data_IF_454133711725
#
_entry.id   IF_454133711725
#
_cell.length_a   1.000
_cell.length_b   1.000
_cell.length_c   1.000
_cell.angle_alpha   90.00
_cell.angle_beta   90.00
_cell.angle_gamma   90.00
#
_symmetry.space_group_name_H-M   'P 1'
#
loop_
_entity.id
_entity.type
_entity.pdbx_description
1 polymer ?
#
# COMPACT_ATOMS: atom_id res chain seq x y z
N UNK A 1 12.45 -20.74 -12.85
CA UNK A 1 11.20 -19.05 -12.62
C UNK A 1 9.97 -19.74 -11.72
N UNK A 2 9.81 -20.19 -10.08
CA UNK A 2 8.44 -20.21 -9.52
C UNK A 2 8.33 -18.85 -8.63
N UNK A 3 7.64 -18.47 -8.86
CA UNK A 3 7.13 -17.35 -7.53
C UNK A 3 6.09 -18.01 -7.24
N UNK A 4 5.83 -18.96 -6.24
CA UNK A 4 5.28 -19.55 -5.68
C UNK A 4 5.13 -18.25 -4.83
N UNK A 5 3.60 -17.87 -4.52
CA UNK A 5 2.53 -17.06 -3.48
C UNK A 5 2.36 -17.88 -2.84
N UNK A 6 3.11 -16.91 -1.51
CA UNK A 6 2.61 -17.79 -0.23
C UNK A 6 2.79 -16.48 0.95
N UNK A 7 1.84 -15.68 0.64
CA UNK A 7 1.98 -14.80 2.04
C UNK A 7 0.65 -15.08 2.85
N UNK A 8 0.78 -15.98 4.08
CA UNK A 8 0.19 -16.35 4.86
C UNK A 8 0.05 -15.41 6.04
N UNK A 9 -0.81 -14.36 6.25
CA UNK A 9 -0.98 -13.41 7.21
C UNK A 9 -1.10 -13.94 8.86
N UNK A 10 0.34 -13.81 9.08
CA UNK A 10 0.41 -13.92 10.53
C UNK A 10 -0.59 -12.74 11.11
N UNK A 11 -1.33 -13.34 12.22
CA UNK A 11 -2.88 -12.32 13.00
C UNK A 11 -2.46 -11.44 13.18
N UNK A 12 -1.44 -10.92 14.18
CA UNK A 12 -1.00 -10.21 15.42
C UNK A 12 -0.66 -8.69 15.45
N UNK A 13 0.15 -8.28 14.48
CA UNK A 13 1.12 -7.18 14.61
C UNK A 13 0.91 -6.28 13.06
N UNK A 14 0.04 -7.09 12.23
CA UNK A 14 -1.00 -6.18 10.90
C UNK A 14 -1.88 -6.32 10.89
N UNK A 15 -2.67 -5.29 11.26
CA UNK A 15 -4.34 -5.21 11.05
C UNK A 15 -3.61 -4.44 9.53
N UNK A 16 -4.85 -4.87 8.86
CA UNK A 16 -3.90 -4.84 7.36
C UNK A 16 -3.84 -3.42 6.59
N UNK A 17 -2.77 -2.41 6.90
CA UNK A 17 -2.33 -1.15 6.77
C UNK A 17 -3.71 -0.64 5.48
N UNK A 18 -4.25 -1.34 4.95
CA UNK A 18 -5.34 -1.09 4.06
C UNK A 18 -6.70 0.08 5.03
N UNK A 19 -6.84 -0.53 6.30
CA UNK A 19 -7.77 0.19 7.14
C UNK A 19 -7.13 2.02 7.27
N UNK A 20 -6.46 2.10 7.10
CA UNK A 20 -5.77 3.31 6.89
C UNK A 20 -5.45 4.21 5.63
N UNK A 21 -5.82 3.65 4.70
CA UNK A 21 -6.18 4.19 3.32
C UNK A 21 -7.13 4.19 2.84
N UNK A 22 -8.10 4.48 1.80
CA UNK A 22 -9.15 4.40 0.94
C UNK A 22 -8.90 3.82 -0.66
N UNK A 23 -9.35 3.03 -0.89
CA UNK A 23 -9.03 2.31 -1.94
C UNK A 23 -10.05 3.20 -3.20
N UNK A 24 -9.96 4.04 -4.27
CA UNK A 24 -10.59 4.75 -4.68
C UNK A 24 -10.56 4.27 -6.37
N UNK A 25 -9.85 3.60 -6.42
CA UNK A 25 -10.34 3.36 -8.48
C UNK A 25 -8.96 2.86 -8.73
N UNK A 26 -9.16 1.57 -9.66
CA UNK A 26 -7.83 0.63 -10.61
C UNK A 26 -7.43 1.51 -11.20
N UNK A 27 -6.39 1.16 -11.96
CA UNK A 27 -6.01 2.25 -12.73
C UNK A 27 -6.57 1.05 -13.61
N UNK A 28 -6.62 1.87 -15.03
CA UNK A 28 -6.73 1.41 -16.60
C UNK A 28 -5.67 0.36 -17.60
N UNK A 29 -4.18 0.85 -16.70
CA UNK A 29 -3.40 0.51 -17.23
C UNK A 29 -2.53 -0.03 -16.18
N UNK A 30 -1.98 -1.71 -15.86
CA UNK A 30 -1.46 -1.93 -14.82
C UNK A 30 -2.57 -1.91 -13.67
N UNK A 31 -2.53 -3.43 -13.18
CA UNK A 31 -3.42 -3.73 -11.92
C UNK A 31 -3.28 -2.74 -10.58
N UNK A 32 -2.51 -1.96 -10.74
CA UNK A 32 -2.53 -0.85 -9.44
C UNK A 32 -3.81 0.12 -9.13
N UNK A 33 -3.34 0.16 -7.98
CA UNK A 33 -5.04 0.76 -7.53
C UNK A 33 -4.48 2.25 -7.54
N UNK A 34 -5.74 3.57 -7.24
CA UNK A 34 -4.97 4.80 -6.26
C UNK A 34 -5.37 4.72 -4.85
N UNK A 35 -4.82 5.31 -4.14
CA UNK A 35 -5.51 4.77 -2.72
C UNK A 35 -5.24 6.95 -2.20
N UNK A 36 -5.93 6.86 -1.07
CA UNK A 36 -5.87 7.92 -0.16
C UNK A 36 -5.41 7.89 1.06
N UNK A 37 -4.59 8.65 1.70
CA UNK A 37 -3.99 8.44 3.20
C UNK A 37 -4.80 9.18 3.98
N UNK A 38 -5.74 8.09 4.89
CA UNK A 38 -6.41 9.11 5.60
C UNK A 38 -5.88 10.10 6.93
N UNK A 39 -4.32 9.79 7.09
CA UNK A 39 -3.59 10.71 7.54
C UNK A 39 -3.29 12.42 7.58
N UNK A 40 -2.72 12.11 5.99
CA UNK A 40 -2.45 13.11 5.44
C UNK A 40 -3.21 13.99 3.79
N UNK A 41 -4.63 12.69 3.71
CA UNK A 41 -4.68 13.12 2.72
C UNK A 41 -4.43 12.82 1.16
N UNK A 42 -3.27 12.82 1.12
CA UNK A 42 -2.27 12.26 -0.09
C UNK A 42 -3.13 11.36 -0.82
N UNK A 43 -3.03 11.51 -2.23
CA UNK A 43 -3.34 10.54 -3.02
C UNK A 43 -2.10 9.94 -3.61
N UNK A 44 -2.30 8.66 -3.97
CA UNK A 44 -0.97 7.74 -4.69
C UNK A 44 -1.49 6.67 -5.87
N UNK A 45 -0.60 5.96 -6.51
CA UNK A 45 -0.83 5.09 -7.35
C UNK A 45 0.38 3.55 -6.82
N UNK A 46 -0.38 2.87 -6.25
CA UNK A 46 0.62 1.73 -6.10
C UNK A 46 0.54 0.57 -5.85
N UNK A 47 0.64 -0.40 -5.56
CA UNK A 47 0.41 -1.79 -5.11
C UNK A 47 0.31 -2.01 -3.46
N UNK A 48 0.16 -2.43 -2.48
CA UNK A 48 0.02 -2.53 -1.03
C UNK A 48 1.30 -1.90 -0.53
N UNK A 49 2.84 -2.26 -1.21
CA UNK A 49 3.95 -2.69 -0.80
C UNK A 49 3.89 -0.73 -0.75
N UNK A 50 3.34 -0.03 -1.42
CA UNK A 50 3.60 1.58 -1.31
C UNK A 50 2.58 1.73 0.42
N UNK A 51 1.22 1.14 -0.07
CA UNK A 51 1.16 1.81 1.15
C UNK A 51 1.51 1.73 2.90
N UNK A 52 2.52 0.55 2.64
CA UNK A 52 3.19 0.22 4.21
C UNK A 52 4.56 1.13 3.60
N UNK A 53 5.16 1.77 2.76
CA UNK A 53 5.93 2.82 2.45
C UNK A 53 5.29 3.86 3.14
N UNK A 54 4.45 4.30 2.85
CA UNK A 54 4.02 5.74 2.83
C UNK A 54 4.06 6.16 4.26
N UNK A 55 2.99 4.71 4.58
CA UNK A 55 2.63 4.70 6.66
C UNK A 55 3.95 4.64 7.14
N UNK A 56 4.73 3.26 6.77
CA UNK A 56 5.66 2.89 8.02
C UNK A 56 7.14 3.34 7.40
N UNK A 57 7.53 4.14 6.42
CA UNK A 57 8.61 4.72 6.17
C UNK A 57 9.74 3.72 5.78
N UNK A 58 9.24 2.32 5.82
CA UNK A 58 10.01 1.50 5.36
C UNK A 58 10.93 1.44 3.76
N UNK A 59 11.77 0.93 3.32
CA UNK A 59 13.37 1.31 2.96
C UNK A 59 12.60 1.17 1.19
N UNK A 60 11.95 2.12 0.82
CA UNK A 60 11.21 1.89 -0.71
C UNK A 60 11.19 3.58 -1.37
N UNK A 61 12.08 3.53 -2.82
CA UNK A 61 12.12 4.87 -3.02
C UNK A 61 11.53 4.79 -3.67
N UNK A 62 10.88 6.14 -3.82
CA UNK A 62 9.72 6.50 -4.99
C UNK A 62 8.31 6.73 -4.57
N UNK A 63 8.03 6.98 -3.18
CA UNK A 63 6.79 7.37 -2.24
C UNK A 63 7.11 8.63 -1.16
N UNK A 64 6.33 9.67 -1.30
CA UNK A 64 6.32 10.41 -0.20
C UNK A 64 6.14 9.76 1.13
N UNK A 65 6.89 9.70 1.92
CA UNK A 65 6.33 9.71 3.10
C UNK A 65 4.98 10.30 3.58
N UNK A 66 3.95 9.67 4.32
CA UNK A 66 3.27 10.34 5.26
C UNK A 66 3.94 11.44 6.28
N UNK A 67 3.17 12.93 5.99
CA UNK A 67 3.89 13.56 6.96
C UNK A 67 2.34 14.36 7.57
#
# INVERSE_FOLDING_TARGET
>A
MSTSDNDEPSPDDKAPLWIYVKKIEKQARGGSWRFECKFCSKTYVGSHSRVVTHLLQERVKGIKRCL
#
